data_IF_516514222133
#
_entry.id   IF_516514222133
#
_cell.length_a   1.000
_cell.length_b   1.000
_cell.length_c   1.000
_cell.angle_alpha   90.00
_cell.angle_beta   90.00
_cell.angle_gamma   90.00
#
_symmetry.space_group_name_H-M   'P 1'
#
loop_
_entity.id
_entity.type
_entity.pdbx_description
1 polymer ?
#
# COMPACT_ATOMS: atom_id res chain seq x y z
N UNK A 1 -15.45 11.15 16.22
CA UNK A 1 -14.60 10.04 16.72
C UNK A 1 -13.38 10.03 15.53
N UNK A 2 -12.26 9.75 16.10
CA UNK A 2 -11.07 9.72 15.48
C UNK A 2 -11.10 8.64 14.01
N UNK A 3 -10.64 8.78 13.04
CA UNK A 3 -10.83 7.60 11.93
C UNK A 3 -9.21 6.62 12.17
N UNK A 4 -9.20 5.68 11.41
CA UNK A 4 -8.17 5.30 11.64
C UNK A 4 -7.13 5.66 10.20
N UNK A 5 -6.49 5.69 10.54
CA UNK A 5 -4.89 5.62 9.54
C UNK A 5 -5.60 5.00 8.28
N UNK A 6 -4.99 5.56 7.25
CA UNK A 6 -4.99 4.48 6.34
C UNK A 6 -3.97 3.57 5.62
N UNK A 7 -5.04 2.59 5.27
CA UNK A 7 -4.74 1.19 5.06
C UNK A 7 -2.99 1.38 4.35
N UNK A 8 -3.07 2.30 3.34
CA UNK A 8 -1.98 2.20 2.19
C UNK A 8 -1.18 3.00 2.60
N UNK A 9 -0.60 3.81 4.01
CA UNK A 9 0.47 3.94 4.80
C UNK A 9 1.62 3.23 4.92
N UNK A 10 2.36 4.47 4.28
CA UNK A 10 3.96 3.26 4.00
C UNK A 10 4.79 3.54 5.63
N UNK A 11 5.78 3.14 5.41
CA UNK A 11 6.77 2.64 6.94
C UNK A 11 6.79 3.89 7.47
N UNK A 12 6.94 5.32 6.50
CA UNK A 12 7.61 6.62 6.99
C UNK A 12 5.95 7.62 7.40
N UNK A 13 5.19 7.09 6.60
CA UNK A 13 3.71 7.59 6.95
C UNK A 13 3.10 7.15 8.23
N UNK A 14 3.55 5.46 8.75
CA UNK A 14 3.10 5.37 9.89
C UNK A 14 4.21 6.11 10.98
N UNK A 15 5.37 5.57 10.74
CA UNK A 15 6.26 6.55 11.81
C UNK A 15 5.52 7.75 12.52
N UNK A 16 5.59 8.43 11.26
CA UNK A 16 5.77 10.00 11.74
C UNK A 16 3.61 10.22 12.14
N UNK A 17 3.18 9.70 11.86
CA UNK A 17 1.73 9.68 12.50
C UNK A 17 2.12 9.16 14.37
N UNK A 18 2.53 7.78 14.47
CA UNK A 18 2.79 7.00 15.49
C UNK A 18 3.66 8.52 16.51
N UNK A 19 4.70 8.79 16.14
CA UNK A 19 5.60 9.79 16.81
C UNK A 19 4.82 11.28 17.17
N UNK A 20 3.78 11.33 16.04
CA UNK A 20 3.47 12.46 16.82
C UNK A 20 1.62 12.44 17.79
N UNK A 21 1.26 11.52 17.71
CA UNK A 21 0.33 10.86 18.34
C UNK A 21 1.23 10.74 20.10
N UNK A 22 2.10 9.99 19.97
CA UNK A 22 2.65 9.83 21.34
C UNK A 22 3.45 11.06 21.82
N UNK A 23 3.63 11.89 21.15
CA UNK A 23 4.07 13.35 22.06
C UNK A 23 2.85 14.43 21.93
N UNK A 24 1.67 14.13 21.20
CA UNK A 24 0.59 15.09 21.53
C UNK A 24 0.16 14.09 23.10
N UNK A 25 -0.10 12.69 23.20
CA UNK A 25 -0.39 12.02 24.50
C UNK A 25 0.60 12.86 25.64
N UNK A 26 1.58 12.90 25.55
CA UNK A 26 2.64 13.05 26.70
C UNK A 26 2.57 14.86 26.56
N UNK A 27 1.99 15.78 25.99
CA UNK A 27 1.66 17.37 25.90
C UNK A 27 0.98 17.27 27.13
N UNK A 28 -0.27 16.41 26.73
CA UNK A 28 -1.50 16.65 27.57
C UNK A 28 -1.77 16.26 28.67
N UNK A 29 -0.67 15.73 29.20
CA UNK A 29 -0.67 14.66 30.53
C UNK A 29 -1.72 14.04 31.37
N UNK A 30 -2.21 13.15 30.70
CA UNK A 30 -3.61 12.53 31.22
C UNK A 30 -2.49 11.39 32.26
N UNK A 31 -3.35 11.41 33.44
CA UNK A 31 -3.14 10.69 34.24
C UNK A 31 -4.04 9.39 34.37
N UNK A 32 -3.69 8.15 33.33
CA UNK A 32 -4.56 7.15 33.29
C UNK A 32 -3.68 6.13 32.87
N UNK A 33 -3.71 4.79 33.25
CA UNK A 33 -2.68 4.10 33.61
C UNK A 33 -2.32 3.07 32.43
N UNK A 34 -3.83 3.00 31.67
CA UNK A 34 -4.08 2.06 30.65
C UNK A 34 -3.48 3.07 29.39
N UNK A 35 -4.01 3.99 28.97
CA UNK A 35 -3.19 4.80 28.19
C UNK A 35 -2.05 5.48 27.85
N UNK A 36 -1.22 5.42 28.88
CA UNK A 36 0.39 5.34 29.66
C UNK A 36 0.77 4.21 29.21
N UNK A 37 0.41 3.53 29.37
CA UNK A 37 1.00 1.80 29.03
C UNK A 37 0.90 1.51 27.41
N UNK A 38 -0.42 1.57 26.65
CA UNK A 38 -0.72 1.98 25.67
C UNK A 38 0.47 2.75 24.72
N UNK A 39 0.85 3.81 25.24
CA UNK A 39 1.63 5.10 24.72
C UNK A 39 3.26 4.15 24.51
N UNK A 40 3.43 3.99 25.87
CA UNK A 40 5.35 3.33 26.16
C UNK A 40 5.18 2.16 25.34
N UNK A 41 4.02 1.22 24.90
CA UNK A 41 4.24 -0.16 23.84
C UNK A 41 4.47 0.77 22.89
N UNK A 42 3.04 1.90 22.30
CA UNK A 42 3.25 2.48 20.75
C UNK A 42 5.32 2.84 20.61
N UNK A 43 5.57 3.30 21.71
CA UNK A 43 7.00 4.00 21.32
C UNK A 43 7.78 2.58 21.46
N UNK A 44 7.72 1.83 22.00
CA UNK A 44 8.96 0.87 21.76
C UNK A 44 9.09 0.31 20.39
N UNK A 45 7.99 -0.14 19.67
CA UNK A 45 7.33 -0.60 18.77
C UNK A 45 7.97 0.66 17.13
N UNK A 46 7.63 1.80 17.55
CA UNK A 46 7.89 2.72 16.80
C UNK A 46 9.33 3.20 17.09
N UNK A 47 9.98 2.78 17.88
CA UNK A 47 11.27 2.66 17.63
C UNK A 47 12.45 2.03 17.22
N UNK A 48 11.61 0.78 16.63
CA UNK A 48 12.25 -0.23 16.21
C UNK A 48 11.67 -0.23 15.20
N UNK A 49 10.58 0.45 14.58
CA UNK A 49 10.34 0.93 13.13
C UNK A 49 11.04 2.10 12.39
N UNK A 50 11.48 2.92 13.69
CA UNK A 50 12.88 4.06 13.25
C UNK A 50 13.67 3.66 12.86
N UNK A 51 14.70 2.72 13.63
CA UNK A 51 16.03 2.29 13.74
C UNK A 51 16.05 1.13 12.08
N UNK A 52 14.81 0.67 11.49
CA UNK A 52 14.57 -0.43 10.53
C UNK A 52 14.19 0.61 9.13
N UNK A 53 13.38 1.81 9.41
CA UNK A 53 13.87 3.01 8.68
C UNK A 53 15.11 3.70 8.01
N UNK A 54 15.94 3.55 9.26
CA UNK A 54 17.33 4.03 8.70
C UNK A 54 18.73 3.12 8.39
N UNK A 55 18.07 2.04 8.58
CA UNK A 55 18.68 1.04 7.76
C UNK A 55 18.09 0.78 6.94
N UNK A 56 17.51 1.57 5.99
CA UNK A 56 16.72 1.28 5.01
C UNK A 56 17.58 2.82 4.45
N UNK A 57 17.68 3.51 4.93
CA UNK A 57 17.97 4.68 4.24
C UNK A 57 19.92 4.32 3.81
N UNK A 58 20.65 3.72 4.46
CA UNK A 58 21.88 3.29 4.54
C UNK A 58 21.86 2.71 3.33
N UNK A 59 21.44 2.31 2.28
CA UNK A 59 22.03 1.56 0.78
C UNK A 59 21.28 1.99 -0.40
N UNK A 60 22.20 3.16 -0.72
CA UNK A 60 21.65 3.81 -2.43
C UNK A 60 21.53 2.92 -3.27
N UNK A 61 20.67 3.35 -3.92
CA UNK A 61 20.09 2.99 -5.21
C UNK A 61 19.17 2.08 -5.58
N UNK A 62 19.21 0.98 -4.39
CA UNK A 62 17.90 -0.12 -4.38
C UNK A 62 16.46 0.23 -4.47
N UNK A 63 15.42 0.66 -5.61
CA UNK A 63 14.22 1.42 -5.53
C UNK A 63 13.56 0.73 -4.50
N UNK A 64 12.37 1.38 -4.24
CA UNK A 64 11.56 0.69 -2.97
C UNK A 64 10.57 -0.39 -3.20
N UNK A 65 11.09 -1.72 -2.89
CA UNK A 65 10.29 -2.72 -3.27
C UNK A 65 8.40 -2.42 -3.45
N UNK A 66 8.04 -1.59 -2.29
CA UNK A 66 7.01 -0.89 -2.05
C UNK A 66 6.46 -0.11 -3.17
N UNK A 67 7.25 0.78 -3.56
CA UNK A 67 6.91 1.86 -4.73
C UNK A 67 6.58 0.88 -6.03
N UNK A 68 8.12 -0.27 -6.34
CA UNK A 68 7.61 -1.41 -7.60
C UNK A 68 6.29 -1.60 -7.52
N UNK A 69 6.12 -2.43 -6.51
CA UNK A 69 4.64 -3.23 -6.22
C UNK A 69 3.31 -2.68 -6.64
N UNK A 70 3.49 -1.27 -5.78
CA UNK A 70 2.67 0.06 -6.10
C UNK A 70 2.87 0.42 -7.41
N UNK A 71 3.61 0.25 -8.09
CA UNK A 71 3.87 0.45 -9.78
C UNK A 71 3.46 -0.94 -10.95
N UNK A 72 3.23 -2.01 -10.34
CA UNK A 72 3.02 -3.26 -10.94
C UNK A 72 2.21 -3.41 -10.87
N UNK A 73 1.05 -2.71 -9.46
CA UNK A 73 0.00 -3.43 -9.26
C UNK A 73 -0.96 -2.21 -10.03
N UNK A 74 -0.59 -0.61 -10.02
CA UNK A 74 -0.99 0.36 -10.82
C UNK A 74 -1.18 -0.27 -12.45
N UNK A 75 -0.42 -0.37 -12.75
CA UNK A 75 0.09 -1.29 -14.34
C UNK A 75 -0.96 -2.05 -14.37
N UNK A 76 -1.18 -2.99 -13.79
CA UNK A 76 -1.75 -4.43 -13.37
C UNK A 76 -3.52 -3.79 -13.96
N UNK A 77 -3.79 -2.54 -12.69
CA UNK A 77 -5.16 -2.20 -12.91
C UNK A 77 -5.83 -1.59 -14.68
N UNK A 78 -4.49 -0.81 -14.74
CA UNK A 78 -4.94 0.00 -15.73
C UNK A 78 -4.91 -0.71 -16.82
N UNK A 79 -3.99 -1.79 -17.21
CA UNK A 79 -4.38 -2.95 -18.08
C UNK A 79 -5.87 -3.32 -18.13
N UNK A 80 -5.99 -3.44 -17.02
CA UNK A 80 -7.16 -4.42 -16.94
C UNK A 80 -8.85 -3.35 -17.42
N UNK A 81 -8.80 -2.51 -16.81
CA UNK A 81 -9.35 -1.29 -17.23
C UNK A 81 -9.45 -1.14 -18.47
N UNK A 82 -8.93 -0.73 -19.17
CA UNK A 82 -8.07 -0.53 -20.51
C UNK A 82 -9.21 -1.68 -21.31
N UNK A 83 -8.79 -2.64 -21.42
CA UNK A 83 -9.39 -3.93 -21.97
C UNK A 83 -11.05 -4.31 -21.74
N UNK A 84 -10.93 -3.84 -20.85
CA UNK A 84 -12.34 -4.26 -20.01
C UNK A 84 -13.57 -3.05 -20.48
N UNK A 85 -12.78 -1.80 -20.71
CA UNK A 85 -13.81 -0.67 -21.32
C UNK A 85 -14.04 -0.58 -22.89
N UNK A 86 -12.28 -1.98 -23.44
CA UNK A 86 -12.75 -2.00 -24.52
C UNK A 86 -13.51 -3.21 -25.18
N UNK A 87 -14.02 -3.72 -24.49
CA UNK A 87 -15.51 -4.16 -24.76
C UNK A 87 -16.61 -4.04 -25.01
N UNK A 88 -17.04 -2.54 -24.92
CA UNK A 88 -18.39 -1.76 -24.76
C UNK A 88 -18.12 -0.75 -26.30
N UNK A 89 -16.78 -0.93 -26.83
CA UNK A 89 -16.94 0.27 -27.90
C UNK A 89 -17.45 -0.68 -28.95
N UNK A 90 -18.40 0.89 -29.61
CA UNK A 90 -19.13 0.71 -30.51
C UNK A 90 -18.45 0.17 -32.16
N UNK A 91 -17.08 -0.15 -32.24
CA UNK A 91 -16.67 -1.30 -32.99
C UNK A 91 -16.67 -2.46 -32.65
N UNK A 92 -17.54 -3.36 -33.36
CA UNK A 92 -17.76 -4.60 -32.96
C UNK A 92 -16.54 -5.52 -33.21
N UNK A 93 -15.60 -5.14 -34.07
CA UNK A 93 -13.86 -5.90 -34.25
C UNK A 93 -13.69 -5.54 -33.70
N UNK A 94 -13.34 -4.35 -32.65
CA UNK A 94 -12.44 -3.85 -31.70
C UNK A 94 -12.95 -4.68 -30.44
N UNK A 95 -14.56 -4.38 -30.08
CA UNK A 95 -15.33 -5.26 -28.97
C UNK A 95 -15.16 -6.60 -28.74
N UNK A 96 -15.22 -7.01 -30.04
CA UNK A 96 -14.57 -8.69 -29.87
C UNK A 96 -13.38 -8.90 -29.54
N UNK A 97 -12.36 -8.34 -30.15
CA UNK A 97 -10.65 -8.39 -29.96
C UNK A 97 -10.67 -7.94 -27.93
N UNK A 98 -11.10 -7.27 -27.62
CA UNK A 98 -11.22 -6.72 -26.22
C UNK A 98 -11.83 -7.84 -25.81
N UNK A 99 -12.83 -8.47 -25.70
CA UNK A 99 -13.42 -9.38 -24.90
C UNK A 99 -12.37 -10.82 -25.22
N UNK A 100 -11.95 -10.96 -26.53
CA UNK A 100 -11.00 -12.25 -26.32
C UNK A 100 -9.88 -12.20 -24.97
N UNK A 101 -9.33 -10.90 -24.83
CA UNK A 101 -8.40 -10.59 -23.92
C UNK A 101 -9.07 -9.98 -22.65
N UNK A 102 -10.24 -10.21 -22.40
CA UNK A 102 -10.75 -9.69 -21.17
C UNK A 102 -11.34 -11.29 -20.52
N UNK A 103 -11.95 -12.06 -21.27
CA UNK A 103 -11.81 -13.31 -21.05
C UNK A 103 -10.61 -14.43 -20.24
N UNK A 104 -9.43 -14.33 -21.11
CA UNK A 104 -8.35 -14.27 -20.53
C UNK A 104 -7.81 -14.37 -19.39
N UNK A 105 -8.25 -12.32 -19.17
CA UNK A 105 -7.89 -11.98 -17.95
C UNK A 105 -8.71 -12.04 -16.56
N UNK A 106 -9.86 -12.46 -16.87
CA UNK A 106 -11.33 -13.00 -15.80
C UNK A 106 -11.13 -14.92 -15.45
N UNK A 107 -10.23 -15.35 -16.70
CA UNK A 107 -9.65 -16.72 -15.72
C UNK A 107 -8.80 -16.79 -15.15
N UNK A 108 -7.59 -15.23 -15.14
CA UNK A 108 -6.76 -15.36 -13.88
C UNK A 108 -6.97 -14.79 -13.09
N UNK A 109 -8.29 -14.17 -12.52
CA UNK A 109 -8.85 -13.41 -11.56
C UNK A 109 -8.21 -12.01 -11.28
N UNK A 110 -9.51 -10.80 -11.47
CA UNK A 110 -9.82 -9.93 -11.74
C UNK A 110 -8.91 -9.13 -10.68
N UNK A 111 -8.84 -9.46 -9.11
CA UNK A 111 -7.95 -9.01 -7.79
C UNK A 111 -6.66 -9.26 -7.85
N UNK A 112 -6.12 -10.22 -8.98
CA UNK A 112 -4.55 -10.46 -9.33
C UNK A 112 -3.63 -9.66 -7.99
N UNK A 113 -3.72 -8.08 -7.87
CA UNK A 113 -3.37 -7.16 -7.46
C UNK A 113 -3.47 -7.67 -6.05
N UNK A 114 -4.03 -8.21 -5.49
CA UNK A 114 -4.35 -8.48 -3.70
C UNK A 114 -4.24 -9.71 -3.41
N UNK A 115 -3.06 -10.39 -4.20
CA UNK A 115 -3.04 -11.41 -3.87
C UNK A 115 -1.36 -11.38 -3.46
N UNK A 116 -1.07 -12.44 -2.56
CA UNK A 116 0.57 -12.21 -1.53
C UNK A 116 1.19 -12.33 -2.79
N UNK A 117 2.38 -11.58 -3.16
CA UNK A 117 3.31 -11.35 -3.80
C UNK A 117 3.68 -12.43 -4.62
N UNK A 118 4.26 -13.75 -3.62
CA UNK A 118 4.47 -15.35 -4.60
C UNK A 118 3.48 -15.66 -5.62
N UNK A 119 2.36 -15.32 -5.44
CA UNK A 119 1.62 -15.90 -5.66
C UNK A 119 0.68 -14.61 -7.14
N UNK A 120 0.78 -13.70 -6.49
CA UNK A 120 0.64 -12.43 -7.68
C UNK A 120 1.74 -12.50 -9.01
N UNK A 121 2.89 -12.94 -8.66
CA UNK A 121 3.80 -12.67 -9.66
C UNK A 121 3.78 -14.51 -10.37
N UNK A 122 3.60 -15.25 -9.70
CA UNK A 122 2.85 -16.58 -10.83
C UNK A 122 1.78 -16.55 -11.54
N UNK A 123 0.97 -16.23 -11.04
CA UNK A 123 -0.41 -15.73 -12.03
C UNK A 123 -0.12 -14.77 -13.03
N UNK A 124 0.18 -13.50 -12.87
CA UNK A 124 0.69 -12.70 -13.11
C UNK A 124 1.84 -13.70 -14.67
N UNK A 125 2.63 -14.34 -13.98
CA UNK A 125 3.15 -14.87 -15.77
C UNK A 125 2.83 -15.87 -16.15
N UNK A 126 1.73 -16.53 -15.43
CA UNK A 126 0.53 -17.62 -15.98
C UNK A 126 -0.38 -16.71 -17.02
N UNK A 127 -0.96 -15.50 -16.99
CA UNK A 127 -1.17 -14.45 -17.68
C UNK A 127 -0.55 -14.00 -18.61
N UNK A 128 0.80 -13.61 -18.61
CA UNK A 128 1.47 -13.00 -19.64
C UNK A 128 1.81 -14.46 -20.90
N UNK A 129 2.35 -16.06 -20.05
CA UNK A 129 2.09 -16.67 -20.92
C UNK A 129 0.75 -17.15 -22.12
N UNK A 130 0.11 -17.05 -21.13
CA UNK A 130 -1.73 -16.89 -22.27
C UNK A 130 -1.98 -15.96 -23.17
N UNK A 131 -1.32 -14.67 -22.56
CA UNK A 131 -1.64 -13.68 -23.62
C UNK A 131 -0.23 -13.75 -24.35
N UNK A 132 0.45 -14.66 -24.62
CA UNK A 132 1.40 -14.80 -25.58
C UNK A 132 1.02 -15.70 -27.14
N UNK A 133 -0.25 -16.42 -27.06
CA UNK A 133 -0.94 -16.73 -28.05
C UNK A 133 -0.73 -16.28 -28.85
N UNK A 134 -1.15 -16.99 -30.41
CA UNK A 134 -0.94 -15.70 -31.53
C UNK A 134 -2.13 -15.31 -31.78
N UNK A 135 -3.29 -15.99 -31.17
CA UNK A 135 -4.69 -15.52 -31.79
C UNK A 135 -4.55 -14.20 -30.44
N UNK A 136 -3.57 -14.06 -29.49
CA UNK A 136 -4.22 -12.94 -28.13
C UNK A 136 -3.37 -11.64 -28.58
N UNK A 137 -2.26 -12.10 -29.59
CA UNK A 137 -1.13 -11.13 -29.62
C UNK A 137 -1.97 -10.16 -30.72
N UNK A 138 -2.27 -11.07 -31.55
CA UNK A 138 -3.13 -10.55 -32.65
C UNK A 138 -4.21 -9.14 -31.95
N UNK A 139 -4.88 -9.85 -30.92
CA UNK A 139 -5.76 -9.16 -30.70
C UNK A 139 -5.25 -7.96 -29.51
N UNK A 140 -4.18 -8.13 -29.06
CA UNK A 140 -3.34 -6.85 -28.60
C UNK A 140 -2.84 -5.88 -29.14
N UNK A 141 -2.62 -6.58 -30.56
CA UNK A 141 -1.97 -5.03 -31.30
C UNK A 141 -3.58 -4.63 -32.09
N UNK A 142 -4.61 -5.26 -32.02
CA UNK A 142 -5.35 -4.60 -32.89
C UNK A 142 -6.51 -3.66 -31.68
N UNK A 143 -5.86 -3.62 -30.54
CA UNK A 143 -6.75 -3.15 -29.34
C UNK A 143 -5.68 -1.68 -29.26
N UNK A 144 -4.35 -2.28 -29.35
CA UNK A 144 -3.49 -1.20 -28.82
C UNK A 144 -2.82 -1.64 -27.59
N UNK A 145 -3.70 -2.66 -26.89
CA UNK A 145 -3.33 -2.43 -25.49
C UNK A 145 -1.77 -3.21 -25.62
N UNK A 146 -1.31 -3.75 -26.02
CA UNK A 146 0.05 -4.64 -26.26
C UNK A 146 0.95 -3.18 -25.69
N UNK A 147 1.14 -2.45 -25.45
CA UNK A 147 1.86 -1.23 -24.81
C UNK A 147 1.88 -1.54 -23.82
N UNK A 148 0.47 -1.47 -22.94
CA UNK A 148 0.31 -1.54 -21.54
C UNK A 148 1.06 -3.08 -20.65
N UNK A 149 0.43 -3.98 -21.59
CA UNK A 149 1.04 -5.08 -21.40
C UNK A 149 2.38 -5.41 -21.23
N UNK A 150 3.31 -4.55 -22.01
CA UNK A 150 4.43 -4.41 -21.82
C UNK A 150 5.04 -3.69 -20.30
N UNK A 151 4.11 -2.80 -20.59
CA UNK A 151 4.50 -1.81 -19.34
C UNK A 151 4.32 -2.76 -18.15
N UNK A 152 3.40 -3.53 -17.49
CA UNK A 152 2.89 -4.30 -16.49
C UNK A 152 3.98 -5.18 -16.68
N UNK A 153 4.69 -5.94 -17.84
CA UNK A 153 5.84 -6.70 -17.59
C UNK A 153 6.87 -6.42 -17.27
N UNK A 154 7.05 -5.16 -17.74
CA UNK A 154 8.49 -4.33 -17.35
C UNK A 154 8.23 -4.34 -15.85
N UNK A 155 7.09 -3.67 -15.18
CA UNK A 155 7.34 -3.54 -14.08
C UNK A 155 7.35 -4.37 -12.88
N UNK A 156 7.13 -5.62 -13.17
CA UNK A 156 7.24 -7.07 -13.00
C UNK A 156 8.11 -7.46 -12.87
N UNK A 157 9.16 -7.09 -13.54
CA UNK A 157 10.77 -7.48 -13.78
C UNK A 157 11.42 -6.61 -12.38
N UNK A 158 11.17 -5.26 -12.55
CA UNK A 158 11.73 -4.65 -11.60
C UNK A 158 11.54 -4.57 -10.26
N UNK A 159 10.42 -5.20 -10.13
CA UNK A 159 9.56 -5.35 -8.83
C UNK A 159 10.60 -6.90 -8.31
N UNK A 160 10.53 -7.59 -9.17
CA UNK A 160 11.44 -8.97 -8.81
C UNK A 160 12.89 -8.67 -8.66
N UNK A 161 13.51 -8.50 -9.49
CA UNK A 161 15.06 -7.58 -9.53
C UNK A 161 15.37 -6.89 -7.91
N UNK A 162 14.33 -6.27 -7.76
CA UNK A 162 14.46 -5.35 -6.01
C UNK A 162 14.45 -6.23 -4.99
N UNK A 163 12.97 -6.77 -5.23
CA UNK A 163 12.98 -7.96 -4.12
C UNK A 163 14.06 -9.19 -4.30
N UNK A 164 14.45 -9.64 -5.26
CA UNK A 164 15.34 -10.77 -5.52
C UNK A 164 16.91 -10.24 -4.71
N UNK A 165 17.34 -8.80 -5.31
CA UNK A 165 18.74 -8.05 -4.85
C UNK A 165 18.17 -7.58 -3.31
N UNK A 166 17.28 -7.59 -2.61
CA UNK A 166 16.72 -7.56 -1.48
C UNK A 166 16.65 -9.05 -0.67
N UNK A 167 16.36 -9.95 -1.42
CA UNK A 167 16.31 -11.56 -0.59
C UNK A 167 18.14 -12.23 -0.60
N UNK A 168 18.61 -11.49 -1.49
CA UNK A 168 20.39 -12.27 -1.44
C UNK A 168 21.16 -11.72 -0.27
N UNK A 169 20.80 -10.05 -0.47
CA UNK A 169 21.55 -9.77 0.69
C UNK A 169 20.70 -9.94 2.06
N UNK A 170 21.43 -11.25 3.00
CA UNK A 170 20.72 -11.72 4.22
C UNK A 170 20.26 -10.64 5.29
N UNK A 171 21.20 -9.33 5.05
CA UNK A 171 20.94 -8.00 5.83
C UNK A 171 20.24 -7.44 5.75
N UNK A 172 20.22 -6.89 4.51
CA UNK A 172 18.44 -6.51 3.39
C UNK A 172 17.03 -7.15 3.62
N UNK A 173 17.85 -9.03 3.77
CA UNK A 173 15.99 -9.49 4.19
C UNK A 173 15.61 -9.77 5.71
N UNK A 174 16.57 -10.09 6.46
CA UNK A 174 16.23 -9.83 7.95
C UNK A 174 15.82 -8.16 8.47
N UNK A 175 16.38 -7.28 7.26
CA UNK A 175 15.72 -5.83 7.57
C UNK A 175 14.21 -5.95 6.97
N UNK A 176 14.15 -5.99 6.03
CA UNK A 176 12.52 -6.48 5.58
C UNK A 176 11.61 -6.72 6.45
N UNK A 177 11.68 -8.14 6.62
CA UNK A 177 10.97 -8.68 8.20
C UNK A 177 11.00 -7.77 8.96
N UNK A 178 12.06 -7.34 9.31
CA UNK A 178 12.23 -6.49 10.92
C UNK A 178 11.38 -5.20 10.58
N UNK A 179 11.26 -4.80 9.05
CA UNK A 179 10.33 -2.76 9.11
C UNK A 179 8.87 -3.70 8.58
N UNK A 180 8.85 -5.02 7.95
CA UNK A 180 7.19 -5.06 7.76
C UNK A 180 6.75 -5.33 9.24
N UNK A 181 7.08 -5.75 10.31
CA UNK A 181 6.50 -6.77 11.52
C UNK A 181 6.52 -5.13 12.18
N UNK A 182 7.78 -3.96 12.35
CA UNK A 182 7.53 -3.42 12.98
C UNK A 182 6.51 -2.57 12.55
N UNK A 183 6.01 -2.19 11.27
CA UNK A 183 5.24 -1.48 10.95
C UNK A 183 3.73 -1.82 10.99
N UNK A 184 3.76 -2.90 11.16
CA UNK A 184 2.73 -3.85 11.28
C UNK A 184 2.08 -3.78 12.95
N UNK A 185 3.13 -4.10 13.64
CA UNK A 185 3.04 -3.64 15.03
C UNK A 185 3.12 -2.16 15.16
N UNK A 186 3.30 -1.11 14.94
CA UNK A 186 3.15 0.39 15.35
C UNK A 186 1.56 0.68 14.67
N UNK A 187 1.10 -0.13 13.85
CA UNK A 187 -0.36 0.28 13.13
C UNK A 187 -1.21 0.16 13.94
N UNK A 188 -1.12 -1.64 14.86
CA UNK A 188 -2.12 -2.07 15.55
C UNK A 188 -1.90 -0.95 16.76
N UNK A 189 -0.59 -0.70 17.44
CA UNK A 189 -0.81 -0.38 19.10
C UNK A 189 -1.31 1.48 18.25
N UNK A 190 -1.22 1.83 17.66
CA UNK A 190 -2.05 3.17 16.81
C UNK A 190 -3.33 3.18 16.86
N UNK A 191 -4.13 2.12 16.35
CA UNK A 191 -5.13 1.74 16.73
C UNK A 191 -5.97 1.53 17.58
N UNK A 192 -5.19 0.70 18.68
CA UNK A 192 -5.78 0.43 19.78
C UNK A 192 -5.48 2.04 20.84
N UNK A 193 -4.88 2.77 20.81
CA UNK A 193 -5.05 4.33 20.84
C UNK A 193 -6.01 4.62 20.61
N UNK A 194 -6.31 4.61 19.33
CA UNK A 194 -7.28 5.71 18.79
C UNK A 194 -8.78 4.51 19.34
N UNK A 195 -8.51 3.68 19.50
CA UNK A 195 -10.04 3.02 20.57
C UNK A 195 -9.93 3.43 21.35
N UNK A 196 -9.11 2.97 22.35
CA UNK A 196 -9.39 3.62 23.41
C UNK A 196 -9.64 5.05 23.86
N UNK A 197 -9.10 5.70 23.16
CA UNK A 197 -9.86 7.37 23.16
C UNK A 197 -10.86 7.45 22.51
N UNK A 198 -11.30 7.11 21.85
CA UNK A 198 -12.73 7.42 21.09
C UNK A 198 -13.74 6.25 22.62
N UNK A 199 -13.62 5.37 22.61
CA UNK A 199 -14.28 4.65 24.04
C UNK A 199 -14.14 5.45 25.09
N UNK A 200 -13.03 6.24 25.80
CA UNK A 200 -13.13 6.83 26.88
C UNK A 200 -13.47 8.44 26.45
N UNK A 201 -13.60 8.56 25.64
CA UNK A 201 -14.19 10.11 25.39
C UNK A 201 -15.80 10.03 25.55
N UNK A 202 -15.98 8.98 24.75
CA UNK A 202 -18.02 8.83 25.02
C UNK A 202 -18.26 8.72 26.55
N UNK A 203 -17.13 7.76 27.20
CA UNK A 203 -17.81 7.16 28.29
C UNK A 203 -17.62 8.51 29.80
N UNK A 204 -16.48 9.22 29.75
CA UNK A 204 -15.88 9.42 30.76
C UNK A 204 -15.99 11.21 30.58
N UNK A 205 -16.59 11.76 29.43
CA UNK A 205 -16.93 13.39 29.32
C UNK A 205 -16.00 14.34 29.53
N UNK A 206 -14.74 13.59 30.31
CA UNK A 206 -13.68 14.82 30.64
C UNK A 206 -13.03 15.68 29.71
N UNK A 207 -12.85 17.01 30.24
CA UNK A 207 -12.89 17.84 28.76
C UNK A 207 -11.23 17.81 28.67
N UNK A 208 -10.69 16.77 29.16
CA UNK A 208 -8.65 16.67 29.16
C UNK A 208 -8.33 15.63 27.83
N UNK A 209 -9.77 14.60 28.50
CA UNK A 209 -9.87 13.25 26.96
C UNK A 209 -10.64 13.98 25.63
N UNK A 210 -11.41 14.94 25.67
CA UNK A 210 -12.17 15.27 24.30
C UNK A 210 -11.03 16.60 23.91
N UNK A 211 -10.00 16.91 24.71
CA UNK A 211 -8.92 17.72 24.16
C UNK A 211 -7.84 16.39 23.60
N UNK A 212 -7.33 15.58 24.05
CA UNK A 212 -6.79 13.94 23.40
C UNK A 212 -6.99 14.11 22.27
N UNK A 213 -8.64 13.26 22.20
CA UNK A 213 -9.19 13.34 21.42
C UNK A 213 -9.20 14.17 19.84
N UNK A 214 -9.70 15.16 20.22
CA UNK A 214 -9.61 16.42 19.07
C UNK A 214 -8.35 16.66 18.51
N UNK A 215 -7.12 16.24 19.32
CA UNK A 215 -5.57 16.54 19.45
C UNK A 215 -5.52 14.95 18.07
N UNK A 216 -5.72 14.10 18.63
CA UNK A 216 -5.38 12.61 18.01
C UNK A 216 -6.27 13.21 16.68
N UNK A 217 -7.55 13.21 16.54
CA UNK A 217 -8.26 13.52 15.28
C UNK A 217 -7.17 14.37 14.43
N UNK A 218 -7.16 15.28 14.46
CA UNK A 218 -6.07 16.18 13.54
C UNK A 218 -5.39 15.66 12.90
N UNK A 219 -4.46 14.92 14.15
CA UNK A 219 -3.44 14.54 13.73
C UNK A 219 -3.42 13.16 12.64
N UNK A 220 -4.53 12.51 12.94
CA UNK A 220 -4.33 11.09 12.16
C UNK A 220 -5.35 11.85 10.63
N UNK A 221 -6.71 12.97 10.93
CA UNK A 221 -6.81 13.39 9.47
C UNK A 221 -5.93 14.07 8.79
N UNK A 222 -5.11 15.05 9.34
CA UNK A 222 -3.82 15.70 8.49
C UNK A 222 -3.20 14.24 7.66
N UNK A 223 -2.43 13.02 8.77
CA UNK A 223 -1.85 12.12 8.00
C UNK A 223 -2.76 11.88 6.93
N UNK A 224 -3.78 10.76 7.09
CA UNK A 224 -4.98 10.46 6.12
C UNK A 224 -4.68 11.49 5.09
N UNK A 225 -4.98 12.67 4.69
CA UNK A 225 -4.99 13.72 3.81
C UNK A 225 -3.53 13.46 2.81
N UNK A 226 -2.46 13.34 3.59
CA UNK A 226 -0.95 13.64 3.60
C UNK A 226 -0.96 12.33 2.26
N UNK A 227 -1.55 11.15 2.90
CA UNK A 227 -1.38 10.05 2.40
C UNK A 227 -2.11 9.55 1.40
N UNK A 228 -3.76 10.53 1.43
CA UNK A 228 -4.59 10.64 0.04
C UNK A 228 -3.76 11.19 -1.07
N UNK A 229 -3.06 12.35 -0.81
CA UNK A 229 -2.60 13.05 -1.96
C UNK A 229 -1.48 12.64 -2.47
N UNK A 230 -0.79 11.69 -1.64
CA UNK A 230 0.12 11.13 -2.10
C UNK A 230 -0.17 10.23 -3.15
N UNK A 231 -1.35 9.45 -2.75
CA UNK A 231 -1.81 8.15 -3.35
C UNK A 231 -2.80 8.96 -4.70
N UNK A 232 -3.14 9.92 -4.65
CA UNK A 232 -3.86 11.02 -5.60
C UNK A 232 -2.47 11.66 -6.60
N UNK A 233 -1.96 11.93 -6.06
CA UNK A 233 -0.76 12.51 -6.98
C UNK A 233 0.27 11.65 -7.89
N UNK A 234 0.43 10.36 -7.37
CA UNK A 234 0.16 9.31 -8.19
C UNK A 234 -0.37 8.76 -8.71
N UNK A 235 -1.78 9.02 -8.99
CA UNK A 235 -2.80 9.02 -10.38
C UNK A 235 -3.05 10.25 -11.08
N UNK A 236 -2.39 11.56 -10.29
CA UNK A 236 -2.72 12.41 -11.04
C UNK A 236 -1.64 13.27 -11.98
N UNK A 237 -0.42 12.49 -12.25
CA UNK A 237 0.75 12.36 -12.82
C UNK A 237 0.33 12.00 -14.63
N UNK A 238 -0.91 11.76 -14.56
CA UNK A 238 -2.04 11.93 -16.15
C UNK A 238 -2.80 12.88 -16.17
N UNK A 239 -2.21 13.76 -16.13
CA UNK A 239 -2.94 15.28 -16.96
C UNK A 239 -1.98 15.54 -18.26
#
# INVERSE_FOLDING_TARGET
MIEQLFSRANSIEVNGAATRVIDATKQIKINDELLNALVSNLEKVNQELTKSNDLKQSKDGIPDVWDLETLRDRGLKAFFNIVKGGTFRLNDKFAEQSEKIYEVIERHGLNMHKLPNKKQTATMNSLFNELNKPELIEALKDTGTQVLLNEVKIANQDFLAAFDERNKDTSGRANLILLIAARTDVRKQLEQIIDYVNTVSKVLSKTVVKKLQTKLGDIISKSNKDIKSRIDLGDDTDK
#
